data_IF_257479665205
#
_entry.id   IF_257479665205
#
_cell.length_a   1.000
_cell.length_b   1.000
_cell.length_c   1.000
_cell.angle_alpha   90.00
_cell.angle_beta   90.00
_cell.angle_gamma   90.00
#
_symmetry.space_group_name_H-M   'P 1'
#
loop_
_entity.id
_entity.type
_entity.pdbx_description
1 polymer ?
#
# COMPACT_ATOMS: atom_id res chain seq x y z
N UNK A 1 8.75 8.48 6.25
CA UNK A 1 9.25 8.77 5.45
C UNK A 1 9.42 7.63 3.86
N UNK A 2 9.27 7.41 2.48
CA UNK A 2 9.44 6.20 1.93
C UNK A 2 8.55 5.95 1.07
N UNK A 3 7.17 6.13 0.97
CA UNK A 3 6.40 6.42 0.06
C UNK A 3 6.59 7.44 -1.01
N UNK A 4 6.78 7.26 -2.64
CA UNK A 4 6.90 8.11 -3.19
C UNK A 4 6.09 9.04 -3.68
N UNK A 5 4.70 9.18 -3.32
CA UNK A 5 4.21 10.43 -2.66
C UNK A 5 4.52 11.68 -1.21
N UNK A 6 5.53 10.66 -0.37
CA UNK A 6 6.91 11.54 0.31
C UNK A 6 7.87 12.46 -0.21
N UNK A 7 8.39 11.53 -1.24
CA UNK A 7 9.67 12.01 -2.07
C UNK A 7 9.51 13.13 -2.95
N UNK A 8 7.75 13.43 -3.30
CA UNK A 8 7.34 14.74 -4.32
C UNK A 8 7.01 13.97 -6.01
N UNK A 9 7.56 12.31 -5.96
CA UNK A 9 7.28 11.74 -7.59
C UNK A 9 6.02 11.05 -7.17
N UNK A 10 5.47 11.36 -8.10
CA UNK A 10 3.58 10.73 -8.43
C UNK A 10 3.97 9.16 -9.14
N UNK A 11 5.57 9.12 -9.48
CA UNK A 11 5.67 7.26 -9.97
C UNK A 11 5.68 6.21 -9.68
N UNK A 12 5.02 5.24 -10.29
CA UNK A 12 4.98 4.15 -9.97
C UNK A 12 6.56 3.30 -9.84
N UNK A 13 6.44 2.28 -8.64
CA UNK A 13 7.22 1.74 -8.47
C UNK A 13 8.25 0.91 -9.58
N UNK A 14 9.27 1.37 -9.83
CA UNK A 14 10.20 0.40 -11.13
C UNK A 14 10.53 -0.79 -11.49
N UNK A 15 10.33 -1.50 -9.55
CA UNK A 15 10.19 -2.68 -9.52
C UNK A 15 9.49 -3.54 -9.95
N UNK A 16 7.87 -2.71 -9.25
CA UNK A 16 6.36 -3.13 -9.74
C UNK A 16 5.86 -3.26 -10.88
N UNK A 17 6.49 -2.05 -12.14
CA UNK A 17 6.73 -1.95 -13.59
C UNK A 17 7.53 -2.84 -14.28
N UNK A 18 8.72 -3.06 -14.00
CA UNK A 18 9.64 -3.94 -13.83
C UNK A 18 8.84 -5.87 -14.03
N UNK A 19 8.38 -5.79 -13.34
CA UNK A 19 7.93 -7.14 -13.12
C UNK A 19 6.45 -7.27 -13.52
N UNK A 20 5.62 -6.22 -14.88
CA UNK A 20 4.26 -6.09 -15.34
C UNK A 20 3.51 -5.97 -14.73
N UNK A 21 3.73 -5.57 -13.17
CA UNK A 21 2.43 -5.20 -12.58
C UNK A 21 1.63 -4.07 -12.96
N UNK A 22 0.61 -3.41 -13.29
CA UNK A 22 -0.33 -2.23 -13.92
C UNK A 22 0.47 -0.94 -13.17
N UNK A 23 0.38 -0.16 -13.92
CA UNK A 23 1.02 0.98 -13.35
C UNK A 23 -0.06 1.82 -11.92
N UNK A 24 -1.34 1.50 -12.42
CA UNK A 24 -2.52 1.87 -11.64
C UNK A 24 -2.45 0.96 -10.31
N UNK A 25 -2.27 -0.54 -10.51
CA UNK A 25 -1.86 -0.98 -8.78
C UNK A 25 -1.08 -0.69 -8.47
N UNK A 26 0.34 -0.30 -9.27
CA UNK A 26 1.48 -0.13 -8.45
C UNK A 26 1.55 1.22 -7.61
N UNK A 27 1.03 2.25 -8.16
CA UNK A 27 0.39 3.31 -7.13
C UNK A 27 -0.40 2.87 -5.72
N UNK A 28 -1.23 2.16 -5.78
CA UNK A 28 -1.60 2.25 -4.52
C UNK A 28 -0.67 1.13 -3.67
N UNK A 29 0.22 0.20 -4.02
CA UNK A 29 1.20 -1.18 -3.35
C UNK A 29 1.64 -0.63 -1.75
N UNK A 30 1.25 -1.31 -1.15
CA UNK A 30 1.56 -1.79 0.20
C UNK A 30 2.53 -2.58 0.46
N UNK A 31 3.92 -2.19 1.04
CA UNK A 31 4.45 -3.52 1.54
C UNK A 31 5.52 -3.44 3.04
N UNK A 32 4.68 -4.50 3.39
CA UNK A 32 4.80 -4.46 4.88
C UNK A 32 5.96 -5.77 4.81
N UNK A 33 7.25 -5.09 5.71
CA UNK A 33 8.52 -5.81 5.89
C UNK A 33 8.47 -5.92 7.65
N UNK A 34 8.76 -7.34 7.99
CA UNK A 34 8.72 -8.08 9.03
C UNK A 34 10.01 -7.87 10.05
N UNK A 35 10.37 -7.31 11.05
CA UNK A 35 11.56 -7.83 11.82
C UNK A 35 11.69 -8.58 12.94
N UNK A 36 13.08 -8.94 13.68
CA UNK A 36 13.06 -9.85 14.65
C UNK A 36 11.97 -9.73 15.66
N UNK A 37 11.45 -8.54 16.24
CA UNK A 37 11.10 -7.79 17.26
C UNK A 37 9.41 -7.67 16.74
N UNK A 38 8.95 -8.29 15.63
CA UNK A 38 7.99 -8.30 15.10
C UNK A 38 7.18 -9.49 15.68
N UNK A 39 5.51 -9.40 16.29
CA UNK A 39 4.78 -10.27 16.90
C UNK A 39 3.64 -10.75 16.36
N UNK A 40 3.10 -11.76 16.56
CA UNK A 40 1.85 -11.84 16.15
C UNK A 40 0.93 -10.65 16.33
N UNK A 41 0.76 -10.19 17.44
CA UNK A 41 -0.39 -9.25 17.42
C UNK A 41 0.07 -8.01 17.29
N UNK A 42 1.00 -7.69 16.65
CA UNK A 42 1.38 -6.63 15.62
C UNK A 42 0.52 -7.06 14.31
N UNK A 43 0.93 -8.60 13.90
CA UNK A 43 -0.13 -9.25 12.37
C UNK A 43 -1.57 -8.44 13.06
N UNK A 44 -2.11 -9.11 13.63
CA UNK A 44 -3.56 -8.92 13.91
C UNK A 44 -4.00 -7.93 14.47
N UNK A 45 -3.31 -6.68 14.78
CA UNK A 45 -3.26 -5.35 14.79
C UNK A 45 -3.85 -4.86 13.53
N UNK A 46 -3.21 -5.31 12.22
CA UNK A 46 -2.91 -4.96 10.85
C UNK A 46 -4.07 -5.64 10.29
N UNK A 47 -4.24 -6.47 10.67
CA UNK A 47 -5.33 -7.37 10.30
C UNK A 47 -6.81 -7.05 10.43
N UNK A 48 -6.92 -6.11 11.61
CA UNK A 48 -8.32 -5.69 12.02
C UNK A 48 -8.27 -4.36 11.34
N UNK A 49 -7.26 -3.54 11.16
CA UNK A 49 -7.34 -1.85 11.45
C UNK A 49 -7.46 -1.60 9.68
N UNK A 50 -6.27 -2.45 9.23
CA UNK A 50 -6.27 -2.01 7.38
C UNK A 50 -6.88 -2.62 6.45
N UNK A 51 -8.05 -3.33 6.35
CA UNK A 51 -9.50 -3.69 5.93
C UNK A 51 -10.07 -2.08 5.78
N UNK A 52 -10.58 -1.56 7.10
CA UNK A 52 -11.28 -0.44 7.65
C UNK A 52 -10.57 0.48 6.96
N UNK A 53 -9.41 0.96 7.21
CA UNK A 53 -8.36 2.15 6.14
C UNK A 53 -8.63 1.76 4.79
N UNK A 54 -8.72 0.93 4.27
CA UNK A 54 -8.56 0.74 3.07
C UNK A 54 -10.37 1.06 2.57
N UNK A 55 -11.08 0.39 3.15
CA UNK A 55 -12.55 0.86 2.64
C UNK A 55 -12.84 2.35 2.78
N UNK A 56 -12.27 3.19 3.84
CA UNK A 56 -12.62 4.51 3.94
C UNK A 56 -11.77 5.36 3.08
N UNK A 57 -10.78 4.83 2.28
CA UNK A 57 -10.16 5.23 1.02
C UNK A 57 -11.11 5.28 0.13
N UNK A 58 -11.30 3.63 -0.59
CA UNK A 58 -12.08 4.06 -1.59
C UNK A 58 -13.10 3.83 -1.63
N UNK A 59 -14.04 4.27 -0.47
CA UNK A 59 -15.29 5.61 -0.52
C UNK A 59 -15.48 6.73 -0.97
N UNK A 60 -14.14 7.69 -0.66
CA UNK A 60 -13.86 8.79 -1.07
C UNK A 60 -13.08 8.99 -2.48
N UNK A 61 -12.40 7.88 -2.94
CA UNK A 61 -11.39 7.68 -4.10
C UNK A 61 -12.12 7.31 -5.52
N UNK A 62 -12.17 8.52 -6.51
CA UNK A 62 -12.88 7.83 -7.51
C UNK A 62 -12.24 7.05 -8.82
N UNK A 63 -11.04 6.47 -8.03
CA UNK A 63 -10.19 5.28 -8.90
C UNK A 63 -10.46 3.89 -8.12
N UNK A 64 -11.43 3.81 -7.20
CA UNK A 64 -11.90 2.53 -6.40
C UNK A 64 -12.47 1.43 -7.30
N UNK A 65 -13.36 1.68 -7.88
CA UNK A 65 -14.35 1.14 -8.88
C UNK A 65 -13.38 0.64 -10.58
N UNK A 66 -12.45 -0.10 -10.06
CA UNK A 66 -12.05 -0.50 -11.65
C UNK A 66 -11.48 -2.44 -11.58
#
# INVERSE_FOLDING_TARGET
>A
AGSACTSGSLEPSYVLTAMGVPAEWALGALRCSLGRSTTDEDVDYVLEVLPAAVHRIRAVSPAAVA
#
